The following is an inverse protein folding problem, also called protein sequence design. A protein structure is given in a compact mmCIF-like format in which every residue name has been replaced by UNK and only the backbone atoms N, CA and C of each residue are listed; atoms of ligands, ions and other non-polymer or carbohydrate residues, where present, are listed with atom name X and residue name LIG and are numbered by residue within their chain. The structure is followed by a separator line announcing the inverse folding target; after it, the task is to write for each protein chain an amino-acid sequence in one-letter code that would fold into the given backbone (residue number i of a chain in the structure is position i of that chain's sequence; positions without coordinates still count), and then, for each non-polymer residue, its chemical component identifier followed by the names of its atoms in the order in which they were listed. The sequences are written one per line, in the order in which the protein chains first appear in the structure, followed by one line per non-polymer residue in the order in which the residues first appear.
data_IF_302714176614
#
_entry.id   IF_302714176614
#
_cell.length_a   1.000
_cell.length_b   1.000
_cell.length_c   1.000
_cell.angle_alpha   90.00
_cell.angle_beta   90.00
_cell.angle_gamma   90.00
#
_symmetry.space_group_name_H-M   'P 1'
#
loop_
_entity.id
_entity.type
_entity.pdbx_description
1 polymer ?
#
# COMPACT_ATOMS: atom_id res chain seq x y z
N UNK A 1 3.25 -3.76 -2.08
CA UNK A 1 2.76 -3.79 -0.72
C UNK A 1 1.55 -3.91 -0.47
N UNK A 2 0.32 -3.48 -0.83
CA UNK A 2 -0.99 -3.65 -0.22
C UNK A 2 -1.45 -5.18 -0.38
N UNK A 3 -0.78 -5.54 -1.65
CA UNK A 3 -1.63 -7.28 -2.51
C UNK A 3 -0.72 -7.98 -1.17
N UNK A 4 0.52 -7.82 -0.57
CA UNK A 4 1.27 -8.60 0.01
C UNK A 4 0.73 -8.56 1.64
N UNK A 5 0.82 -7.56 2.02
CA UNK A 5 -0.04 -6.90 3.48
C UNK A 5 -1.13 -8.08 3.43
N UNK A 6 -2.35 -7.33 2.29
CA UNK A 6 -3.33 -7.76 2.68
C UNK A 6 -3.57 -9.65 2.54
N UNK A 7 -2.54 -10.19 2.07
CA UNK A 7 -2.27 -11.97 1.89
C UNK A 7 -1.96 -12.53 2.77
N UNK A 8 -0.56 -11.78 3.25
CA UNK A 8 -0.44 -11.87 4.69
C UNK A 8 -0.77 -11.80 5.98
N UNK A 9 -1.93 -10.92 6.13
CA UNK A 9 -3.01 -10.37 7.02
C UNK A 9 -4.65 -10.47 6.76
N UNK A 10 -4.64 -11.51 6.06
CA UNK A 10 -5.89 -11.48 5.59
C UNK A 10 -7.23 -12.13 6.37
N UNK A 11 -6.70 -12.50 7.75
CA UNK A 11 -7.86 -12.55 8.73
C UNK A 11 -8.36 -11.28 9.45
N UNK A 12 -6.86 -10.23 9.30
CA UNK A 12 -7.53 -8.89 9.76
C UNK A 12 -8.07 -7.74 8.90
N UNK A 13 -7.37 -7.72 7.51
CA UNK A 13 -7.37 -7.25 6.45
C UNK A 13 -8.93 -7.49 5.74
N UNK A 14 -9.75 -6.52 5.17
CA UNK A 14 -11.39 -6.74 4.64
C UNK A 14 -11.24 -6.04 3.07
N UNK A 15 -10.21 -6.62 2.32
CA UNK A 15 -10.27 -6.47 1.08
C UNK A 15 -9.13 -4.57 0.54
N UNK A 16 -8.21 -4.65 -0.52
CA UNK A 16 -7.57 -3.98 -1.22
C UNK A 16 -7.71 -3.09 -2.29
N UNK A 17 -6.60 -2.29 -2.11
CA UNK A 17 -7.18 -0.93 -3.30
C UNK A 17 -5.73 -1.32 -4.38
N UNK A 18 -5.23 -1.35 -5.23
CA UNK A 18 -4.07 -1.63 -5.58
C UNK A 18 -3.85 -0.84 -7.46
N UNK A 19 -3.25 0.20 -7.25
CA UNK A 19 -2.58 0.74 -8.14
C UNK A 19 -1.27 0.69 -8.91
N UNK A 20 -1.57 -0.04 -10.07
CA UNK A 20 -0.58 -0.10 -11.72
C UNK A 20 0.82 -1.31 -10.65
N UNK A 21 0.19 -2.14 -9.97
CA UNK A 21 1.28 -3.04 -9.50
C UNK A 21 0.54 -4.93 -9.54
N UNK A 22 1.25 -5.44 -9.01
CA UNK A 22 1.35 -7.15 -10.03
C UNK A 22 1.06 -8.22 -8.98
N UNK A 23 1.26 -9.10 -9.42
CA UNK A 23 0.94 -10.57 -8.43
C UNK A 23 1.68 -10.78 -6.84
N UNK A 24 0.64 -11.09 -6.19
CA UNK A 24 1.41 -11.40 -5.22
C UNK A 24 3.00 -12.04 -5.39
N UNK A 25 4.14 -12.04 -4.36
CA UNK A 25 5.32 -12.62 -4.69
C UNK A 25 5.92 -12.37 -5.84
N UNK A 26 5.53 -11.35 -6.39
CA UNK A 26 6.06 -11.97 -8.41
C UNK A 26 7.39 -11.63 -8.74
N UNK A 27 8.14 -10.97 -7.93
CA UNK A 27 9.86 -11.32 -7.68
C UNK A 27 10.82 -12.18 -7.41
N UNK A 28 10.00 -12.83 -6.27
CA UNK A 28 10.38 -14.16 -5.64
C UNK A 28 11.81 -14.31 -5.36
N UNK A 29 11.94 -12.89 -4.61
CA UNK A 29 12.78 -12.58 -3.96
C UNK A 29 14.14 -11.99 -4.77
N UNK A 30 13.88 -11.94 -6.66
CA UNK A 30 14.88 -11.98 -7.32
C UNK A 30 14.61 -10.19 -7.45
N UNK A 31 15.96 -9.62 -8.01
CA UNK A 31 15.65 -8.15 -8.03
C UNK A 31 15.64 -7.85 -9.88
N UNK A 32 16.43 -9.40 -10.56
CA UNK A 32 16.04 -9.28 -12.22
C UNK A 32 14.58 -10.14 -12.71
N UNK A 33 14.40 -10.75 -11.83
CA UNK A 33 12.66 -11.06 -12.36
C UNK A 33 12.18 -9.96 -12.26
N UNK A 34 12.18 -9.18 -10.82
CA UNK A 34 11.08 -8.17 -10.57
C UNK A 34 11.68 -6.99 -11.75
N UNK A 35 12.68 -6.65 -12.08
CA UNK A 35 12.51 -5.51 -13.33
C UNK A 35 11.53 -6.27 -14.99
N UNK A 36 12.28 -7.61 -14.80
CA UNK A 36 11.64 -8.21 -16.45
C UNK A 36 10.83 -8.76 -16.45
N UNK A 37 9.80 -9.43 -15.64
CA UNK A 37 8.88 -10.13 -15.21
C UNK A 37 7.59 -9.38 -14.87
N UNK A 38 8.02 -8.15 -13.83
CA UNK A 38 6.75 -8.24 -12.67
C UNK A 38 6.46 -6.70 -13.29
N UNK A 39 7.36 -5.84 -14.22
CA UNK A 39 7.30 -4.57 -14.44
C UNK A 39 7.02 -4.23 -15.47
N UNK A 40 7.96 -4.83 -16.62
CA UNK A 40 7.58 -4.28 -18.28
C UNK A 40 7.80 -5.32 -18.67
N UNK A 41 7.34 -6.81 -18.62
CA UNK A 41 7.59 -7.84 -19.76
C UNK A 41 7.42 -8.06 -20.64
N UNK A 42 8.20 -8.95 -21.29
CA UNK A 42 7.96 -9.10 -22.92
C UNK A 42 7.20 -10.75 -23.42
N UNK A 43 7.65 -11.07 -24.58
CA UNK A 43 7.35 -12.24 -24.90
C UNK A 43 7.37 -13.42 -23.97
N UNK A 44 8.47 -13.31 -23.84
CA UNK A 44 9.18 -14.64 -23.26
C UNK A 44 9.34 -14.28 -21.55
N UNK A 45 9.47 -13.23 -21.08
CA UNK A 45 9.80 -12.80 -19.71
C UNK A 45 7.73 -12.57 -18.99
N UNK A 46 6.87 -13.70 -19.06
CA UNK A 46 6.12 -13.04 -18.43
C UNK A 46 5.65 -13.12 -17.05
N UNK A 47 4.95 -12.65 -16.44
CA UNK A 47 4.23 -12.73 -15.24
C UNK A 47 3.54 -13.53 -14.69
N UNK A 48 3.52 -14.16 -13.80
CA UNK A 48 3.34 -15.54 -12.79
C UNK A 48 1.92 -15.64 -13.24
N UNK A 49 1.47 -16.77 -13.84
CA UNK A 49 0.15 -17.11 -14.03
C UNK A 49 -0.74 -16.84 -12.32
N UNK A 50 -2.17 -16.83 -12.47
CA UNK A 50 -3.18 -17.35 -11.53
C UNK A 50 -2.68 -18.24 -10.48
N UNK A 51 -2.56 -19.55 -10.97
CA UNK A 51 -1.95 -21.31 -10.98
C UNK A 51 -0.65 -21.01 -9.75
N UNK A 52 0.11 -19.99 -10.74
CA UNK A 52 1.72 -19.95 -10.27
C UNK A 52 1.34 -19.03 -8.83
N UNK A 53 0.77 -18.33 -8.62
CA UNK A 53 0.51 -16.57 -7.76
C UNK A 53 -0.23 -17.94 -6.57
N UNK A 54 -1.25 -18.70 -6.79
CA UNK A 54 -1.90 -19.51 -5.59
C UNK A 54 -0.85 -20.11 -5.19
N UNK A 55 -0.07 -21.32 -5.53
CA UNK A 55 0.66 -21.96 -5.62
C UNK A 55 1.55 -21.59 -4.37
N UNK A 56 2.12 -20.20 -4.67
CA UNK A 56 2.77 -19.74 -4.11
C UNK A 56 2.45 -19.51 -2.72
N UNK A 57 1.25 -18.69 -2.86
CA UNK A 57 0.38 -18.39 -1.21
C UNK A 57 0.55 -19.38 -0.73
N UNK A 58 -0.53 -20.58 -1.29
CA UNK A 58 -1.11 -22.10 -0.72
C UNK A 58 0.23 -22.32 0.32
N UNK A 59 1.54 -22.38 -0.71
CA UNK A 59 2.60 -22.89 0.13
C UNK A 59 3.46 -21.96 1.86
N UNK A 60 3.16 -20.78 1.67
CA UNK A 60 3.42 -19.86 2.76
C UNK A 60 2.50 -19.97 3.66
N UNK A 61 1.07 -20.21 3.41
CA UNK A 61 0.10 -20.72 4.31
C UNK A 61 0.27 -21.83 4.98
N UNK A 62 0.10 -22.86 4.10
CA UNK A 62 0.78 -24.30 4.84
C UNK A 62 2.11 -24.50 5.87
N UNK A 63 2.71 -23.17 5.27
CA UNK A 63 3.87 -22.88 6.58
C UNK A 63 3.68 -22.41 7.67
N UNK A 64 2.36 -21.89 7.42
CA UNK A 64 1.61 -20.43 8.55
C UNK A 64 2.40 -19.39 8.58
N UNK A 65 3.06 -18.90 7.34
CA UNK A 65 3.41 -17.71 7.67
C UNK A 65 2.80 -16.21 7.30
N UNK A 66 1.63 -16.71 6.53
CA UNK A 66 0.53 -16.56 6.24
C UNK A 66 -0.87 -16.52 6.73
N UNK A 67 -1.80 -15.86 6.55
CA UNK A 67 -3.39 -16.20 6.95
C UNK A 67 -3.57 -17.65 5.03
N UNK A 68 -4.99 -18.43 6.09
CA UNK A 68 -5.39 -19.51 4.94
C UNK A 68 -5.52 -18.34 3.73
N UNK A 69 -5.54 -19.20 2.55
CA UNK A 69 -6.17 -18.32 1.19
C UNK A 69 -7.72 -18.13 1.71
N UNK A 70 -8.16 -18.89 1.86
CA UNK A 70 -9.82 -19.00 1.97
C UNK A 70 -10.21 -17.81 2.89
N UNK A 71 -9.82 -17.06 3.55
CA UNK A 71 -9.91 -15.60 3.86
C UNK A 71 -10.05 -14.41 3.11
N UNK A 72 -9.31 -14.75 1.78
CA UNK A 72 -9.17 -13.52 1.11
C UNK A 72 -11.13 -13.59 0.20
N UNK A 73 -11.60 -14.73 0.09
CA UNK A 73 -13.13 -15.16 -0.23
C UNK A 73 -14.02 -14.11 0.10
N UNK A 74 -14.00 -13.46 0.80
CA UNK A 74 -14.96 -11.88 1.41
C UNK A 74 -14.44 -10.79 1.18
N UNK A 75 -12.78 -10.57 1.03
CA UNK A 75 -12.64 -9.41 0.53
C UNK A 75 -12.85 -9.01 -0.79
N UNK A 76 -12.99 -7.45 -0.71
CA UNK A 76 -13.20 -6.27 -2.02
C UNK A 76 -12.03 -6.06 -2.33
N UNK A 77 -11.86 -6.08 -4.01
CA UNK A 77 -10.54 -5.90 -4.62
C UNK A 77 -10.50 -4.79 -5.69
N UNK A 78 -10.28 -3.42 -5.61
CA UNK A 78 -10.58 -2.65 -6.48
C UNK A 78 -8.87 -2.09 -6.92
N UNK A 79 -8.78 -2.78 -8.15
CA UNK A 79 -7.77 -2.67 -9.41
C UNK A 79 -7.60 -1.83 -9.80
N UNK A 80 -6.08 -0.83 -10.37
CA UNK A 80 -6.53 0.22 -11.55
C UNK A 80 -4.99 0.17 -12.09
N UNK A 81 -5.63 -0.01 -13.80
CA UNK A 81 -4.69 0.52 -14.74
C UNK A 81 -4.37 1.40 -15.66
N UNK A 82 -3.07 2.50 -15.68
CA UNK A 82 -3.27 2.94 -16.76
C UNK A 82 -2.73 2.71 -18.02
N UNK A 83 -3.20 2.97 -19.59
CA UNK A 83 -2.87 2.36 -20.55
C UNK A 83 -1.71 3.26 -21.15
N UNK A 84 -1.15 4.43 -21.08
CA UNK A 84 -0.18 4.92 -20.51
C UNK A 84 0.97 4.43 -19.88
N UNK A 85 0.81 3.64 -18.91
CA UNK A 85 1.68 3.22 -18.47
C UNK A 85 2.68 2.14 -19.15
N UNK A 86 3.80 2.37 -18.48
CA UNK A 86 5.26 1.98 -19.51
C UNK A 86 6.38 1.40 -18.64
N UNK A 87 6.00 1.71 -17.07
CA UNK A 87 6.24 1.12 -15.60
C UNK A 87 5.82 -0.14 -14.62
N UNK A 88 4.65 -0.19 -14.72
CA UNK A 88 4.61 -1.55 -14.65
C UNK A 88 3.20 -1.59 -15.47
N UNK A 89 3.29 -2.42 -16.69
CA UNK A 89 2.75 -2.61 -17.77
C UNK A 89 1.65 -3.45 -17.38
N UNK A 90 0.42 -3.38 -18.44
CA UNK A 90 -0.99 -4.19 -18.51
C UNK A 90 -1.11 -5.65 -18.35
N UNK A 91 -0.23 -6.04 -18.80
CA UNK A 91 0.23 -7.60 -18.73
C UNK A 91 0.01 -7.66 -17.06
N UNK A 92 1.44 -7.26 -16.68
CA UNK A 92 1.62 -7.36 -14.84
C UNK A 92 0.27 -7.20 -14.28
N UNK A 93 -0.03 -6.18 -14.74
CA UNK A 93 -1.53 -5.66 -13.44
C UNK A 93 -2.92 -7.00 -13.99
N UNK A 94 -2.80 -7.38 -15.17
CA UNK A 94 -3.75 -8.14 -15.68
C UNK A 94 -3.54 -9.60 -15.10
N UNK A 95 -2.40 -10.05 -14.84
CA UNK A 95 -2.22 -11.33 -13.84
C UNK A 95 -2.58 -10.90 -12.75
N UNK A 96 -2.36 -9.96 -12.12
CA UNK A 96 -3.06 -9.80 -10.74
C UNK A 96 -4.35 -9.69 -10.61
N UNK A 97 -5.31 -9.09 -12.02
CA UNK A 97 -6.33 -9.23 -12.23
C UNK A 97 -7.23 -10.71 -12.23
N UNK A 98 -6.26 -11.30 -12.69
CA UNK A 98 -6.68 -12.88 -13.11
C UNK A 98 -6.56 -13.60 -11.82
N UNK A 99 -5.39 -13.82 -11.21
CA UNK A 99 -5.71 -14.22 -10.04
C UNK A 99 -6.96 -14.14 -8.90
N UNK A 100 -7.07 -12.33 -8.90
CA UNK A 100 -8.21 -12.48 -8.24
C UNK A 100 -9.53 -12.59 -8.33
N UNK A 101 -9.69 -12.73 -10.00
CA UNK A 101 -11.40 -13.29 -10.37
C UNK A 101 -11.23 -14.53 -10.15
N UNK A 102 -10.14 -15.89 -9.97
CA UNK A 102 -10.32 -16.92 -9.47
C UNK A 102 -10.78 -16.97 -7.41
N UNK A 103 -10.08 -16.07 -6.96
CA UNK A 103 -10.13 -15.74 -5.30
C UNK A 103 -11.43 -15.28 -4.74
N UNK A 104 -12.27 -13.98 -5.72
CA UNK A 104 -13.11 -13.27 -4.90
C UNK A 104 -14.21 -13.94 -6.02
N UNK A 105 -15.34 -13.14 -5.72
CA UNK A 105 -16.57 -13.08 -6.42
C UNK A 105 -16.65 -11.72 -7.45
N UNK A 106 -17.60 -11.96 -8.52
CA UNK A 106 -17.17 -11.30 -9.69
C UNK A 106 -17.90 -9.91 -9.12
N UNK A 107 -18.85 -9.75 -9.09
CA UNK A 107 -19.08 -8.33 -7.76
C UNK A 107 -18.02 -7.93 -6.94
N UNK A 108 -17.01 -8.61 -6.47
CA UNK A 108 -16.13 -8.21 -5.07
C UNK A 108 -14.83 -7.68 -5.80
N UNK A 109 -15.03 -7.78 -7.59
CA UNK A 109 -13.55 -7.14 -7.87
C UNK A 109 -14.23 -6.27 -8.88
N UNK A 110 -13.54 -5.04 -8.74
CA UNK A 110 -13.65 -3.97 -9.57
C UNK A 110 -11.89 -3.74 -10.79
N UNK A 111 -11.86 -3.73 -11.74
CA UNK A 111 -11.04 -3.66 -12.56
C UNK A 111 -11.33 -2.32 -13.24
N UNK A 112 -10.59 -0.81 -13.08
CA UNK A 112 -10.86 0.13 -13.74
C UNK A 112 -9.98 0.21 -14.20
N UNK A 113 -9.30 1.03 -15.57
CA UNK A 113 -8.59 1.27 -16.64
C UNK A 113 -8.80 2.65 -17.86
N UNK A 114 -7.94 3.51 -17.51
CA UNK A 114 -7.94 4.49 -18.10
C UNK A 114 -6.85 4.66 -19.34
N UNK A 115 -7.40 4.76 -20.17
CA UNK A 115 -6.33 4.74 -21.92
C UNK A 115 -5.03 5.46 -21.99
N UNK A 116 -5.39 6.68 -21.43
CA UNK A 116 -4.22 7.74 -21.01
C UNK A 116 -3.47 8.05 -19.91
N UNK A 117 -4.21 7.15 -18.71
CA UNK A 117 -2.97 7.42 -17.60
C UNK A 117 -1.68 6.59 -17.57
N UNK A 118 -0.79 7.35 -16.95
CA UNK A 118 1.13 6.95 -16.94
C UNK A 118 1.02 6.36 -16.10
N UNK A 119 2.15 6.17 -15.21
CA UNK A 119 2.52 5.78 -14.05
C UNK A 119 2.44 6.40 -12.83
N UNK A 120 1.15 6.41 -12.40
CA UNK A 120 0.79 7.49 -11.31
C UNK A 120 -0.30 7.16 -10.61
N UNK A 121 -0.17 7.75 -9.03
CA UNK A 121 -1.82 7.62 -8.37
C UNK A 121 -2.61 8.85 -9.02
N UNK A 122 -3.63 8.41 -9.04
CA UNK A 122 -4.93 9.07 -9.66
C UNK A 122 -5.25 10.11 -8.93
N UNK A 123 -5.39 11.50 -8.75
CA UNK A 123 -6.39 11.98 -7.87
C UNK A 123 -6.50 13.72 -8.72
N UNK A 124 -8.09 13.89 -7.86
CA UNK A 124 -8.58 15.21 -7.92
C UNK A 124 -7.89 16.23 -6.74
N UNK A 125 -7.37 15.50 -5.87
CA UNK A 125 -7.13 16.67 -5.06
C UNK A 125 -5.90 17.37 -4.39
N UNK A 126 -4.74 16.73 -5.63
CA UNK A 126 -3.36 17.26 -5.88
C UNK A 126 -3.58 18.82 -6.72
N UNK A 127 -3.20 19.49 -5.90
CA UNK A 127 -3.40 21.30 -6.37
C UNK A 127 -1.92 21.02 -7.61
N UNK A 128 -0.89 20.34 -7.54
CA UNK A 128 0.02 20.31 -8.29
C UNK A 128 0.67 18.95 -8.94
N UNK A 129 -0.72 18.49 -9.29
CA UNK A 129 -0.94 17.18 -10.15
C UNK A 129 -0.35 16.97 -11.56
N UNK A 130 0.49 16.34 -11.87
CA UNK A 130 0.76 15.97 -13.49
C UNK A 130 -0.55 15.78 -14.25
N UNK A 131 0.12 16.09 -15.52
CA UNK A 131 -1.29 15.83 -16.76
C UNK A 131 -1.43 13.91 -16.51
N UNK A 132 -2.39 13.52 -16.78
CA UNK A 132 -3.13 11.66 -16.64
C UNK A 132 -1.90 11.45 -17.31
N UNK A 133 -1.18 11.47 -18.72
CA UNK A 133 -0.07 10.56 -19.46
C UNK A 133 1.14 10.34 -18.77
N UNK A 134 1.10 11.46 -17.65
CA UNK A 134 2.50 11.72 -17.10
C UNK A 134 2.92 10.38 -16.42
N UNK A 135 4.65 10.31 -16.15
CA UNK A 135 5.25 9.21 -15.33
C UNK A 135 6.52 10.16 -14.74
N UNK A 136 6.27 11.26 -14.11
CA UNK A 136 7.22 11.82 -13.18
C UNK A 136 6.81 12.15 -11.90
N UNK A 137 7.35 12.90 -11.46
CA UNK A 137 7.55 13.08 -9.74
C UNK A 137 6.34 14.46 -10.18
N UNK A 138 5.53 14.60 -8.69
CA UNK A 138 5.76 13.42 -7.29
C UNK A 138 4.29 12.36 -7.85
N UNK A 139 4.39 11.89 -9.24
CA UNK A 139 3.65 10.56 -9.69
C UNK A 139 2.33 10.51 -8.86
N UNK A 140 1.68 12.15 -9.05
CA UNK A 140 0.02 12.07 -8.94
C UNK A 140 -0.07 13.04 -9.76
N UNK A 141 -1.21 12.09 -10.46
CA UNK A 141 -1.24 12.98 -11.36
C UNK A 141 -3.09 12.69 -11.88
N UNK A 142 -3.53 13.74 -12.96
CA UNK A 142 -5.02 14.50 -12.98
C UNK A 142 -5.72 13.82 -14.12
N UNK A 143 -6.22 12.85 -13.97
CA UNK A 143 -6.72 12.23 -15.02
C UNK A 143 -8.95 12.69 -15.50
N UNK A 144 -8.74 14.22 -15.30
CA UNK A 144 -9.71 14.91 -15.24
C UNK A 144 -10.57 15.39 -13.76
N UNK A 145 -11.48 14.48 -13.39
CA UNK A 145 -12.23 14.42 -12.78
C UNK A 145 -12.40 13.27 -11.76
N UNK A 146 -11.61 12.29 -12.28
CA UNK A 146 -12.02 10.82 -12.06
C UNK A 146 -10.81 11.09 -10.92
N UNK A 147 -11.83 10.44 -9.41
CA UNK A 147 -11.41 10.63 -8.06
C UNK A 147 -11.34 9.20 -7.84
N UNK A 148 -9.84 8.48 -7.72
CA UNK A 148 -10.03 6.64 -7.58
C UNK A 148 -9.89 6.95 -6.01
N UNK A 149 -9.53 7.90 -5.18
CA UNK A 149 -9.46 7.51 -4.17
C UNK A 149 -11.12 6.91 -3.85
N UNK A 150 -11.82 8.01 -3.78
CA UNK A 150 -13.31 8.01 -3.79
C UNK A 150 -13.75 6.80 -3.63
N UNK A 151 -13.47 6.47 -5.55
CA UNK A 151 -13.77 5.24 -5.99
C UNK A 151 -13.70 4.11 -5.26
N UNK A 152 -12.44 3.77 -5.06
CA UNK A 152 -11.80 2.51 -4.43
C UNK A 152 -12.71 2.38 -3.07
N UNK A 153 -11.98 3.60 -2.14
CA UNK A 153 -12.59 3.34 -0.58
C UNK A 153 -14.39 3.03 -0.60
N UNK A 154 -14.73 3.35 -1.43
CA UNK A 154 -16.56 3.38 -1.71
C UNK A 154 -16.61 1.83 -2.15
N UNK A 155 -15.82 1.20 -3.12
CA UNK A 155 -15.89 -0.24 -3.71
C UNK A 155 -16.00 -1.06 -2.36
N UNK A 156 -14.67 -0.49 -1.52
CA UNK A 156 -13.97 -1.62 -0.18
C UNK A 156 -14.48 -1.67 0.52
N UNK A 157 -16.03 -0.76 0.80
CA UNK A 157 -16.22 -0.28 2.66
C UNK A 157 -17.84 0.24 2.28
N UNK A 158 -17.89 0.04 0.79
CA UNK A 158 -19.90 0.55 0.54
C UNK A 158 -20.19 2.05 0.45
N UNK A 159 -21.10 2.44 0.58
CA UNK A 159 -21.83 4.05 0.30
C UNK A 159 -20.73 4.60 1.47
N UNK A 160 -20.29 5.56 0.57
CA UNK A 160 -19.80 7.12 2.00
C UNK A 160 -20.59 7.88 1.51
N UNK A 161 -20.17 8.32 2.99
CA UNK A 161 -20.59 10.14 3.08
C UNK A 161 -19.49 11.27 2.38
N UNK A 162 -20.39 11.88 1.50
CA UNK A 162 -19.62 12.95 0.82
C UNK A 162 -18.43 13.64 1.56
N UNK A 163 -17.17 13.30 0.91
CA UNK A 163 -16.05 13.90 1.26
C UNK A 163 -16.22 15.82 1.73
N UNK A 164 -15.37 16.15 2.73
CA UNK A 164 -15.16 17.18 3.40
C UNK A 164 -13.65 17.46 3.74
N UNK A 165 -13.90 18.97 3.66
CA UNK A 165 -12.10 19.52 3.61
C UNK A 165 -11.38 18.76 4.65
N UNK A 166 -10.60 18.46 4.63
CA UNK A 166 -9.38 17.73 5.49
C UNK A 166 -8.97 18.75 6.44
N UNK A 167 -9.01 18.65 7.76
CA UNK A 167 -8.11 19.19 8.94
C UNK A 167 -6.26 19.31 8.60
N UNK A 168 -5.65 20.12 8.58
CA UNK A 168 -4.55 20.44 9.19
C UNK A 168 -3.76 19.63 10.01
N UNK A 169 -4.66 20.02 11.39
CA UNK A 169 -4.70 19.12 12.48
C UNK A 169 -5.22 17.28 12.96
N UNK A 170 -5.55 17.36 11.88
CA UNK A 170 -5.76 15.99 11.13
C UNK A 170 -4.64 15.03 11.03
N UNK A 171 -3.44 15.22 9.81
CA UNK A 171 -2.39 15.04 9.16
C UNK A 171 -1.31 15.22 10.69
N UNK A 172 -0.26 14.01 11.00
CA UNK A 172 0.35 13.93 11.92
C UNK A 172 1.80 12.92 11.56
N UNK A 173 2.62 13.56 12.06
CA UNK A 173 3.80 12.55 11.77
C UNK A 173 4.13 11.44 13.31
N UNK A 174 4.66 10.56 13.44
CA UNK A 174 4.97 9.68 14.43
C UNK A 174 5.70 9.30 14.03
N UNK A 175 6.82 8.23 15.42
CA UNK A 175 7.98 7.95 15.10
C UNK A 175 7.77 5.87 14.80
N UNK A 176 7.94 6.23 13.54
CA UNK A 176 7.86 4.65 13.35
C UNK A 176 8.97 3.86 13.55
N UNK A 177 10.08 4.36 13.81
CA UNK A 177 11.35 3.34 14.34
C UNK A 177 11.23 2.29 15.21
N UNK A 178 9.88 2.82 16.43
CA UNK A 178 9.60 1.55 17.26
C UNK A 178 8.77 0.84 16.63
N UNK A 179 8.03 1.07 15.71
CA UNK A 179 7.35 -0.41 15.25
C UNK A 179 8.10 -1.33 14.59
N UNK A 180 9.49 -1.09 13.87
CA UNK A 180 10.38 -1.92 13.20
C UNK A 180 10.93 -3.32 13.98
N UNK A 181 10.84 -4.49 13.56
CA UNK A 181 11.42 -5.48 14.31
C UNK A 181 13.11 -5.81 14.51
N UNK A 182 13.60 -4.98 13.05
CA UNK A 182 15.01 -4.59 13.05
C UNK A 182 15.30 -3.09 13.17
N UNK A 183 16.73 -3.12 12.70
CA UNK A 183 16.70 -1.61 12.60
C UNK A 183 15.98 -1.09 11.38
N UNK A 184 15.51 -0.06 11.59
CA UNK A 184 14.89 0.50 10.21
C UNK A 184 15.41 0.79 8.92
N UNK A 185 16.99 1.03 9.53
CA UNK A 185 17.82 0.98 8.21
C UNK A 185 17.67 -0.13 7.23
N UNK A 186 17.69 -1.32 8.09
CA UNK A 186 17.62 -2.85 7.50
C UNK A 186 17.07 -2.82 6.18
N UNK A 187 15.71 -2.68 6.99
CA UNK A 187 14.35 -2.55 6.28
C UNK A 187 13.84 -1.34 4.84
N UNK A 188 14.82 -0.55 5.25
CA UNK A 188 14.57 0.50 4.23
C UNK A 188 13.47 1.64 4.38
N UNK A 189 13.26 1.21 6.36
CA UNK A 189 11.96 2.28 6.48
C UNK A 189 12.41 3.36 7.11
N UNK A 190 11.45 4.82 7.06
CA UNK A 190 11.52 5.95 7.28
C UNK A 190 11.95 5.81 8.78
N UNK A 191 12.33 6.74 9.32
CA UNK A 191 12.34 7.34 10.90
C UNK A 191 10.82 7.80 11.18
N UNK A 192 9.92 8.36 10.17
CA UNK A 192 8.76 8.93 10.84
C UNK A 192 7.70 8.33 9.57
N UNK A 193 6.58 7.80 9.92
CA UNK A 193 6.00 7.71 9.77
C UNK A 193 4.58 9.02 8.99
N UNK A 194 3.48 8.66 8.51
CA UNK A 194 2.34 9.77 8.74
C UNK A 194 1.01 9.13 8.83
N UNK A 195 -0.17 9.70 9.96
CA UNK A 195 -1.27 9.54 10.04
C UNK A 195 -2.77 10.93 9.79
N UNK A 196 -3.36 11.00 9.11
CA UNK A 196 -4.38 11.14 8.99
C UNK A 196 -5.82 10.89 9.97
N UNK A 197 -6.10 11.13 11.16
CA UNK A 197 -7.03 10.94 12.13
C UNK A 197 -8.17 12.01 11.60
N UNK A 198 -9.04 11.72 11.31
CA UNK A 198 -10.97 12.55 11.25
C UNK A 198 -10.80 12.73 12.91
N UNK A 199 -11.42 13.86 13.29
CA UNK A 199 -12.18 14.81 13.90
C UNK A 199 -12.60 13.91 14.95
N UNK A 200 -13.38 13.15 14.21
CA UNK A 200 -14.59 12.11 15.07
C UNK A 200 -14.20 10.96 15.12
N UNK A 201 -12.85 10.56 14.86
CA UNK A 201 -11.77 9.38 15.60
C UNK A 201 -11.08 9.54 16.83
N UNK A 202 -10.71 11.14 17.29
CA UNK A 202 -10.54 10.71 18.61
C UNK A 202 -11.13 10.57 19.82
N UNK A 203 -12.23 9.93 19.48
CA UNK A 203 -12.97 9.39 20.32
C UNK A 203 -13.14 7.59 20.14
N UNK A 204 -12.40 7.47 19.71
CA UNK A 204 -11.85 5.65 19.00
C UNK A 204 -13.32 5.46 17.86
N UNK A 205 -12.91 4.26 17.72
CA UNK A 205 -14.22 3.58 16.88
C UNK A 205 -14.50 3.94 15.14
N UNK A 206 -12.85 4.46 15.09
CA UNK A 206 -12.92 4.16 13.34
C UNK A 206 -12.35 3.02 12.60
N UNK A 207 -12.53 2.67 11.78
CA UNK A 207 -11.68 1.77 10.80
C UNK A 207 -10.67 2.86 10.73
N UNK A 208 -9.04 1.90 9.68
CA UNK A 208 -8.42 1.97 9.67
C UNK A 208 -7.79 1.50 8.16
N UNK A 209 -7.32 2.75 7.23
CA UNK A 209 -7.25 2.43 5.62
C UNK A 209 -5.74 2.86 5.68
N UNK A 210 -4.60 1.67 5.13
CA UNK A 210 -3.31 1.67 4.73
C UNK A 210 -3.07 1.95 3.89
N UNK A 211 -2.59 3.47 3.39
CA UNK A 211 -2.00 4.04 2.24
C UNK A 211 -0.35 3.51 2.02
N UNK A 212 -0.13 2.82 1.07
CA UNK A 212 1.36 2.48 0.45
C UNK A 212 1.64 3.55 -0.19
N UNK A 213 2.73 4.10 -0.31
CA UNK A 213 2.95 5.41 -1.63
C UNK A 213 4.00 4.83 -1.93
N UNK A 214 4.33 4.93 -3.47
CA UNK A 214 4.84 4.53 -4.91
C UNK A 214 6.11 4.79 -4.49
N UNK A 215 7.32 3.90 -5.16
CA UNK A 215 8.64 4.18 -4.82
C UNK A 215 8.39 5.74 -5.51
N UNK A 216 10.02 6.52 -5.16
CA UNK A 216 9.68 8.06 -4.94
C UNK A 216 8.87 8.86 -4.42
N UNK A 217 7.54 8.21 -4.22
CA UNK A 217 6.92 9.07 -3.17
C UNK A 217 6.90 8.78 -1.88
N UNK A 218 7.68 8.52 -1.08
CA UNK A 218 8.21 8.91 -0.02
C UNK A 218 8.27 10.02 0.68
N UNK A 219 8.35 10.31 2.21
CA UNK A 219 8.53 12.30 2.59
C UNK A 219 9.94 12.76 2.07
N UNK A 220 10.85 11.61 1.92
CA UNK A 220 11.94 12.11 1.92
C UNK A 220 12.14 12.55 0.54
N UNK A 221 11.46 11.96 -0.43
CA UNK A 221 11.26 12.22 -2.13
C UNK A 221 10.46 13.40 -2.51
N UNK A 222 9.53 13.59 -1.81
CA UNK A 222 8.14 14.58 -2.55
C UNK A 222 7.23 14.95 -1.39
N UNK A 223 8.43 15.41 0.30
CA UNK A 223 7.63 15.49 0.94
C UNK A 223 6.12 15.17 1.87
N UNK A 224 4.90 15.96 1.60
CA UNK A 224 4.29 15.61 2.11
C UNK A 224 2.87 15.60 0.56
N UNK A 225 3.90 15.65 -0.45
CA UNK A 225 2.80 16.03 -1.65
C UNK A 225 1.86 14.58 -1.85
N UNK A 226 2.47 13.20 -2.07
CA UNK A 226 1.32 12.29 -1.88
C UNK A 226 0.53 12.26 -0.73
N UNK A 227 0.90 12.27 0.73
CA UNK A 227 0.18 12.25 1.48
C UNK A 227 -1.06 12.97 1.59
N UNK A 228 -0.72 14.29 1.43
CA UNK A 228 -1.68 15.31 1.22
C UNK A 228 -3.05 15.04 -0.24
N UNK A 229 -1.90 14.80 -1.15
CA UNK A 229 -2.57 15.03 -2.64
C UNK A 229 -3.12 13.50 -3.18
N UNK A 230 -2.68 12.79 -2.64
CA UNK A 230 -3.33 11.27 -2.96
C UNK A 230 -5.33 11.64 -3.09
N UNK A 231 -5.64 12.19 -2.36
CA UNK A 231 -7.15 12.32 -2.21
C UNK A 231 -8.12 11.25 -0.85
N UNK A 232 -7.14 10.62 -0.40
CA UNK A 232 -7.91 10.08 0.76
C UNK A 232 -8.39 10.69 2.15
N UNK A 233 -7.85 11.87 2.60
CA UNK A 233 -7.73 12.55 4.03
C UNK A 233 -9.00 12.95 3.87
N UNK A 234 -9.66 13.94 2.60
CA UNK A 234 -11.26 14.33 2.58
C UNK A 234 -12.27 13.16 3.00
N UNK A 235 -12.07 12.52 2.22
CA UNK A 235 -12.78 11.17 2.20
C UNK A 235 -12.70 10.35 3.52
N UNK A 236 -11.96 10.77 4.10
CA UNK A 236 -11.38 9.88 5.57
C UNK A 236 -12.59 10.95 6.61
N UNK A 237 -12.00 11.86 6.98
CA UNK A 237 -12.84 13.14 7.11
C UNK A 237 -14.20 12.71 7.93
N UNK A 238 -14.80 12.66 6.52
CA UNK A 238 -16.15 12.38 6.49
C UNK A 238 -16.70 11.33 6.70
N UNK A 239 -15.85 10.40 6.85
CA UNK A 239 -16.15 8.71 6.76
C UNK A 239 -15.71 7.93 8.24
N UNK A 240 -15.28 8.58 9.30
CA UNK A 240 -14.75 7.76 10.52
C UNK A 240 -13.80 6.66 10.28
N UNK A 241 -12.82 6.97 9.61
CA UNK A 241 -11.76 6.58 8.63
C UNK A 241 -10.14 7.44 8.81
N UNK A 242 -9.56 6.36 9.78
CA UNK A 242 -7.84 6.69 10.08
C UNK A 242 -7.60 6.59 8.82
N UNK A 243 -6.42 7.47 8.24
CA UNK A 243 -5.44 6.80 7.46
C UNK A 243 -4.69 6.89 7.53
N UNK A 244 -3.58 5.39 7.65
CA UNK A 244 -1.96 5.64 7.92
C UNK A 244 -1.48 5.35 6.69
N UNK A 245 -0.02 6.47 7.22
CA UNK A 245 0.99 6.03 5.46
C UNK A 245 2.10 6.24 6.26
N UNK A 246 2.58 4.68 6.21
CA UNK A 246 3.65 4.42 7.01
C UNK A 246 4.73 4.74 5.64
N UNK A 247 6.09 5.08 5.98
CA UNK A 247 7.12 5.33 4.81
C UNK A 247 8.10 4.53 4.65
N UNK A 248 8.15 4.26 3.62
CA UNK A 248 9.86 3.94 3.66
C UNK A 248 10.75 5.12 2.92
N UNK A 249 12.29 4.77 2.65
CA UNK A 249 13.23 6.07 2.31
C UNK A 249 14.12 5.13 1.22
N UNK A 250 14.70 6.12 0.81
CA UNK A 250 15.93 5.33 -0.58
C UNK A 250 17.07 5.10 0.36
N UNK A 251 17.41 3.48 0.27
CA UNK A 251 18.41 3.57 0.66
C UNK A 251 19.66 2.71 -0.44
N UNK A 252 20.93 2.86 -0.36
CA UNK A 252 21.87 2.19 -1.04
C UNK A 252 23.15 2.09 -0.72
N UNK A 253 23.47 0.95 0.24
CA UNK A 253 25.13 0.32 0.92
C UNK A 253 24.94 -0.52 2.06
N UNK A 254 25.84 -0.12 2.56
CA UNK A 254 25.86 -1.09 3.77
C UNK A 254 24.97 -0.59 4.93
N UNK A 255 24.69 -1.33 5.86
CA UNK A 255 23.98 -1.01 7.12
C UNK A 255 24.81 -0.42 8.30
N UNK A 256 25.16 0.70 9.08
CA UNK A 256 25.89 0.66 9.89
C UNK A 256 25.16 -0.13 11.07
N UNK A 257 25.86 -1.29 12.06
CA UNK A 257 25.42 -1.86 12.83
C UNK A 257 25.04 -3.16 12.53
N UNK A 258 24.47 -3.93 11.62
CA UNK A 258 24.26 -4.78 10.88
C UNK A 258 24.83 -5.20 10.35
N UNK A 259 25.36 -4.45 9.01
CA UNK A 259 26.56 -4.76 8.20
C UNK A 259 25.71 -4.94 6.83
N UNK A 260 24.46 -5.31 6.70
CA UNK A 260 23.54 -5.82 5.51
C UNK A 260 23.96 -5.05 4.22
N UNK A 261 24.05 -5.29 3.22
CA UNK A 261 23.79 -4.48 2.01
C UNK A 261 22.18 -4.25 1.76
N UNK A 262 21.81 -2.88 1.18
CA UNK A 262 21.00 -2.95 0.89
C UNK A 262 20.34 -1.82 -0.25
N UNK A 263 19.75 -2.77 -1.07
CA UNK A 263 19.92 -2.39 -2.64
C UNK A 263 17.96 -1.88 -3.13
N UNK A 264 17.86 -0.48 -2.55
CA UNK A 264 16.63 0.15 -2.86
C UNK A 264 16.48 1.64 -2.89
N UNK A 265 17.44 2.13 -3.93
CA UNK A 265 18.12 3.61 -4.46
C UNK A 265 16.62 4.17 -4.67
N UNK A 266 15.36 4.18 -4.86
CA UNK A 266 14.42 4.58 -5.27
C UNK A 266 13.25 4.28 -4.01
N UNK A 267 13.61 3.61 -2.80
CA UNK A 267 12.48 4.10 -1.69
C UNK A 267 11.54 3.24 -1.90
N UNK A 268 11.38 2.28 -2.35
CA UNK A 268 10.11 1.17 -2.39
C UNK A 268 9.86 0.52 -1.53
N UNK A 269 8.68 -0.09 -1.54
CA UNK A 269 8.10 -1.54 -0.15
C UNK A 269 9.64 -2.31 -0.78
N UNK A 270 9.25 -3.32 0.22
CA UNK A 270 9.96 -4.58 -0.15
C UNK A 270 8.79 -5.58 -1.01
N UNK A 271 8.86 -5.77 -2.28
CA UNK A 271 8.30 -6.37 -3.10
C UNK A 271 9.37 -7.41 -3.87
N UNK A 272 10.52 -7.61 -3.74
CA UNK A 272 11.89 -8.20 -4.34
C UNK A 272 12.51 -8.83 -3.08
N UNK A 273 12.29 -8.64 -2.04
CA UNK A 273 13.28 -9.25 -0.87
C UNK A 273 14.35 -8.63 -0.62
N UNK A 274 14.64 -7.37 -0.74
CA UNK A 274 15.82 -7.06 -0.38
C UNK A 274 16.18 -6.55 1.21
N UNK A 275 14.45 -6.51 2.11
CA UNK A 275 14.54 -6.98 2.85
C UNK A 275 15.00 -8.02 3.99
N UNK A 276 14.92 -9.20 2.76
CA UNK A 276 14.98 -10.72 3.22
C UNK A 276 14.20 -11.89 3.00
N UNK A 277 14.51 -12.95 2.85
CA UNK A 277 13.20 -13.99 2.29
C UNK A 277 12.02 -13.85 2.95
N UNK A 278 11.81 -13.63 3.82
CA UNK A 278 10.17 -13.49 4.73
C UNK A 278 9.48 -12.41 4.02
N UNK A 279 10.38 -11.77 3.00
CA UNK A 279 9.66 -10.11 3.07
C UNK A 279 7.97 -10.31 2.43
N UNK A 280 7.45 -11.24 1.61
CA UNK A 280 6.02 -11.37 1.44
C UNK A 280 5.01 -11.73 2.67
N UNK A 281 5.69 -12.36 3.46
CA UNK A 281 4.94 -13.08 4.61
C UNK A 281 4.69 -12.25 6.35
N UNK A 282 4.25 -13.07 7.28
CA UNK A 282 4.11 -12.03 8.20
C UNK A 282 5.61 -12.38 9.14
N UNK A 283 6.53 -12.36 8.89
CA UNK A 283 7.48 -12.51 9.34
C UNK A 283 8.13 -11.22 8.62
N UNK A 284 7.87 -11.02 7.40
CA UNK A 284 8.85 -9.67 6.56
C UNK A 284 8.83 -7.97 7.54
N UNK A 285 9.79 -7.85 7.15
CA UNK A 285 10.32 -6.93 8.41
C UNK A 285 9.40 -5.82 7.96
N UNK A 286 9.21 -5.16 6.78
CA UNK A 286 7.95 -4.09 6.55
C UNK A 286 6.41 -4.21 7.17
N UNK A 287 6.12 -5.73 6.67
CA UNK A 287 4.97 -6.36 6.71
C UNK A 287 4.58 -6.15 8.57
N UNK A 288 5.73 -6.15 9.22
CA UNK A 288 5.89 -6.69 10.65
C UNK A 288 5.80 -5.26 11.34
N UNK A 289 5.94 -4.41 10.69
CA UNK A 289 5.98 -2.89 11.01
C UNK A 289 4.96 -2.23 10.74
N UNK A 290 4.39 -2.73 9.91
CA UNK A 290 2.71 -1.42 9.37
C UNK A 290 1.90 -2.49 10.22
N UNK A 291 1.98 -3.60 10.36
CA UNK A 291 0.86 -4.51 11.48
C UNK A 291 1.34 -4.47 12.99
N UNK A 292 2.12 -3.81 13.25
CA UNK A 292 2.72 -3.27 14.95
C UNK A 292 2.00 -1.67 14.62
N UNK A 293 2.38 -0.91 13.75
CA UNK A 293 1.35 0.91 13.76
C UNK A 293 -0.12 0.23 13.98
N UNK A 294 -0.90 -0.90 12.95
CA UNK A 294 -2.19 -1.12 13.18
C UNK A 294 -2.38 -1.52 14.41
N UNK A 295 -1.43 -2.49 15.18
CA UNK A 295 -2.19 -2.77 16.51
C UNK A 295 -2.18 -1.60 17.77
N UNK A 296 -0.83 -0.48 17.51
CA UNK A 296 -1.07 0.87 18.33
C UNK A 296 -2.20 1.16 18.34
N UNK A 297 -2.80 1.57 16.20
CA UNK A 297 -4.25 2.23 16.20
C UNK A 297 -5.47 1.71 16.61
N UNK A 298 -5.39 0.37 17.51
CA UNK A 298 -6.25 -0.46 17.75
C UNK A 298 -6.52 -0.40 19.05
N UNK A 299 -5.41 0.22 19.90
CA UNK A 299 -5.53 0.28 21.36
C UNK A 299 -6.49 1.42 21.55
N UNK A 300 -7.34 1.14 22.80
CA UNK A 300 -8.14 1.92 23.10
C UNK A 300 -7.63 3.26 23.71
N UNK A 301 -8.58 4.74 22.97
CA UNK A 301 -7.97 5.94 23.55
C UNK A 301 -7.35 6.08 24.95
N UNK A 302 -6.92 6.16 25.07
CA UNK A 302 -5.96 6.70 26.59
C UNK A 302 -6.65 7.96 27.19
N UNK A 303 -7.81 7.91 27.84
CA UNK A 303 -8.09 9.05 28.80
C UNK A 303 -7.43 9.89 29.36
N UNK A 304 -7.52 11.20 29.59
CA UNK A 304 -6.72 11.68 29.94
C UNK A 304 -7.02 11.05 31.58
N UNK A 305 -5.31 10.70 31.92
CA UNK A 305 -4.90 10.72 33.24
C UNK A 305 -5.64 11.26 34.20
N UNK A 306 -6.29 10.54 35.28
CA UNK A 306 -7.79 11.07 36.34
C UNK A 306 -6.44 11.71 37.03
N UNK A 307 -6.17 13.08 37.20
CA UNK A 307 -5.88 13.28 38.65
C UNK A 307 -6.16 12.94 39.67
N UNK A 308 -5.67 11.69 40.57
CA UNK A 308 -5.88 11.03 41.51
C UNK A 308 -5.47 11.94 42.52
N UNK A 309 -6.91 12.63 42.94
CA UNK A 309 -7.11 13.69 43.49
C UNK A 309 -6.59 13.20 45.74
N UNK A 310 -5.63 13.69 45.75
CA UNK A 310 -5.65 13.58 47.62
C UNK A 310 -6.27 12.72 48.26
#
# INVERSE_FOLDING_TARGET
MATQFQVAHSALVRGAGVFASGPYDCAEGDLERALSHCMAPDGVNLPPSPEETLARIRAYAEARQIDPVGNLGDDRVWVFSGGADRTVTRPVVEALVSFYREQVEDEALRYVTLPTAGHAMISVAAPGANACGSTASPYVNRCGEFDAAGEMLAHLTGALQPKVAAREAGLRSFDQASHTPLSPVDLSMAKQGMVYVPQACEAGGCRVHVVFHGCRQGTDAVGQDFVRGAGYNEWAEANRLIVLYPQVHARHGMAWGSWRWVYNPQGCWDWWGYSGKAYPTRDGGQIRAVHSMLQQLAEPVSGPAGTAGN
#
